data_IF_782220649339
#
_entry.id   IF_782220649339
#
_cell.length_a   1.000
_cell.length_b   1.000
_cell.length_c   1.000
_cell.angle_alpha   90.00
_cell.angle_beta   90.00
_cell.angle_gamma   90.00
#
_symmetry.space_group_name_H-M   'P 1'
#
loop_
_entity.id
_entity.type
_entity.pdbx_description
1 polymer ?
#
# COMPACT_ATOMS: atom_id res chain seq x y z
N UNK A 1 29.95 -43.58 46.15
CA UNK A 1 29.65 -43.16 45.26
C UNK A 1 28.53 -42.44 44.80
N UNK A 2 27.44 -42.70 45.58
CA UNK A 2 25.97 -41.69 45.61
C UNK A 2 26.08 -40.36 45.59
N UNK A 3 26.67 -39.48 46.33
CA UNK A 3 27.28 -38.70 46.92
C UNK A 3 27.85 -37.35 45.54
N UNK A 4 28.75 -37.98 44.92
CA UNK A 4 29.21 -37.44 44.44
C UNK A 4 28.80 -36.91 42.98
N UNK A 5 28.27 -38.20 42.65
CA UNK A 5 26.58 -38.53 41.33
C UNK A 5 25.71 -37.28 41.91
N UNK A 6 24.85 -36.58 43.10
CA UNK A 6 24.16 -35.84 43.66
C UNK A 6 24.70 -33.72 43.30
N UNK A 7 26.25 -33.94 43.41
CA UNK A 7 27.12 -32.92 43.49
C UNK A 7 27.09 -32.38 42.43
N UNK A 8 27.30 -33.32 41.25
CA UNK A 8 27.05 -33.60 39.40
C UNK A 8 25.80 -33.18 39.02
N UNK A 9 24.62 -33.38 39.74
CA UNK A 9 23.48 -33.11 39.18
C UNK A 9 22.53 -32.03 39.53
N UNK A 10 23.38 -31.17 40.54
CA UNK A 10 22.97 -30.09 41.15
C UNK A 10 23.74 -28.96 40.44
N UNK A 11 24.96 -29.09 39.91
CA UNK A 11 25.88 -28.31 39.12
C UNK A 11 24.85 -28.06 37.64
N UNK A 12 24.69 -29.33 36.90
CA UNK A 12 23.95 -29.09 35.62
C UNK A 12 22.53 -28.32 35.83
N UNK A 13 21.66 -28.86 36.94
CA UNK A 13 20.32 -28.09 37.06
C UNK A 13 20.41 -26.46 37.03
N UNK A 14 21.51 -26.06 38.37
CA UNK A 14 22.10 -24.73 38.50
C UNK A 14 22.51 -23.64 36.78
N UNK A 15 23.18 -24.90 36.02
CA UNK A 15 24.26 -24.44 34.66
C UNK A 15 22.27 -23.72 33.90
N UNK A 16 21.73 -24.96 33.75
CA UNK A 16 20.56 -24.97 33.19
C UNK A 16 19.34 -23.95 33.37
N UNK A 17 19.20 -23.81 34.53
CA UNK A 17 18.42 -22.76 35.17
C UNK A 17 19.26 -21.51 34.27
N UNK A 18 20.32 -21.22 34.73
CA UNK A 18 21.47 -19.92 34.36
C UNK A 18 20.98 -19.67 32.36
N UNK A 19 21.42 -20.64 31.99
CA UNK A 19 20.88 -20.79 30.48
C UNK A 19 19.36 -20.13 29.88
N UNK A 20 18.15 -20.47 30.68
CA UNK A 20 17.11 -20.19 30.45
C UNK A 20 16.67 -19.14 30.80
N UNK A 21 17.49 -18.25 32.33
CA UNK A 21 17.69 -16.94 32.42
C UNK A 21 18.14 -16.02 31.51
N UNK A 22 19.51 -16.30 30.64
CA UNK A 22 20.01 -15.56 29.89
C UNK A 22 19.66 -15.86 28.23
N UNK A 23 18.50 -16.77 28.42
CA UNK A 23 17.78 -16.63 26.88
C UNK A 23 16.66 -15.81 27.25
N UNK A 24 16.04 -15.72 28.41
CA UNK A 24 14.64 -14.84 29.00
C UNK A 24 15.51 -13.06 28.69
N UNK A 25 16.64 -13.05 29.16
CA UNK A 25 16.93 -11.78 29.51
C UNK A 25 17.16 -11.53 27.48
N UNK A 26 17.87 -12.13 27.12
CA UNK A 26 18.26 -12.03 25.16
C UNK A 26 16.65 -11.75 25.11
N UNK A 27 15.78 -12.96 24.93
CA UNK A 27 14.27 -12.51 24.25
C UNK A 27 13.49 -10.79 24.79
N UNK A 28 13.75 -10.08 25.91
CA UNK A 28 13.59 -9.22 26.40
C UNK A 28 14.27 -7.93 26.24
N UNK A 29 15.51 -8.08 25.45
CA UNK A 29 16.50 -7.32 24.73
C UNK A 29 15.96 -7.12 23.40
N UNK A 30 15.20 -7.91 22.85
CA UNK A 30 15.33 -7.75 21.67
C UNK A 30 14.60 -5.93 21.77
N UNK A 31 15.38 -5.18 20.93
CA UNK A 31 14.76 -4.28 20.62
C UNK A 31 13.54 -4.12 20.67
N UNK A 32 12.53 -3.16 21.17
CA UNK A 32 11.43 -3.21 20.81
C UNK A 32 10.88 -2.90 19.42
N UNK A 33 10.51 -4.10 18.43
CA UNK A 33 9.67 -4.29 17.47
C UNK A 33 8.84 -2.87 17.15
N UNK A 34 9.07 -1.47 16.57
CA UNK A 34 8.90 -0.66 16.15
C UNK A 34 9.90 0.47 15.80
N UNK A 35 9.20 1.45 14.88
CA UNK A 35 10.61 2.46 14.75
C UNK A 35 10.37 3.20 15.52
N UNK A 36 11.79 4.22 15.97
CA UNK A 36 11.96 5.40 16.48
C UNK A 36 10.49 6.07 17.09
N UNK A 37 10.44 5.90 18.24
CA UNK A 37 9.14 7.05 18.66
C UNK A 37 9.59 8.68 18.06
N UNK A 38 8.33 9.56 17.50
CA UNK A 38 8.27 10.54 17.66
C UNK A 38 8.81 10.98 16.22
N UNK A 39 9.13 9.72 15.59
CA UNK A 39 9.31 10.35 14.23
C UNK A 39 8.05 11.26 13.47
N UNK A 40 8.84 12.27 12.22
CA UNK A 40 7.72 13.21 12.01
C UNK A 40 7.11 12.22 10.59
N UNK A 41 6.31 13.29 9.93
CA UNK A 41 5.48 12.60 9.58
C UNK A 41 6.19 12.20 8.07
N UNK A 42 6.94 13.40 7.27
CA UNK A 42 7.99 12.84 6.27
C UNK A 42 9.46 11.78 6.62
N UNK A 43 9.78 11.81 7.65
CA UNK A 43 11.00 10.57 8.28
C UNK A 43 10.13 9.42 7.78
N UNK A 44 8.83 9.12 8.53
CA UNK A 44 7.79 7.85 8.39
C UNK A 44 7.27 7.71 7.26
N UNK A 45 7.56 9.01 5.80
CA UNK A 45 6.92 8.41 4.60
C UNK A 45 8.00 8.04 3.90
N UNK A 46 9.19 8.99 4.44
CA UNK A 46 10.79 8.26 3.87
C UNK A 46 11.02 6.67 3.59
N UNK A 47 11.29 6.52 5.05
CA UNK A 47 11.64 4.93 5.99
C UNK A 47 10.58 4.08 4.74
N UNK A 48 8.92 4.45 5.09
CA UNK A 48 8.10 3.34 4.42
C UNK A 48 8.48 3.22 3.05
N UNK A 49 8.60 4.06 2.53
CA UNK A 49 8.78 4.13 0.92
C UNK A 49 10.03 3.33 0.30
N UNK A 50 11.56 3.70 0.82
CA UNK A 50 12.50 3.29 0.60
C UNK A 50 12.13 1.61 0.98
N UNK A 51 11.34 1.23 2.22
CA UNK A 51 10.90 -0.16 2.52
C UNK A 51 10.37 -0.83 1.27
N UNK A 52 9.54 0.17 0.77
CA UNK A 52 8.58 -0.64 -0.32
C UNK A 52 8.88 -0.08 -1.70
N UNK A 53 9.84 0.34 -2.08
CA UNK A 53 10.66 0.40 -3.36
C UNK A 53 11.72 -0.51 -3.49
N UNK A 54 12.25 -0.96 -2.42
CA UNK A 54 13.49 -2.02 -2.24
C UNK A 54 12.15 -3.76 -1.94
N UNK A 55 11.11 -3.93 -1.63
CA UNK A 55 10.42 -4.83 -1.68
C UNK A 55 9.54 -4.81 -2.98
N UNK A 56 9.09 -4.33 -3.94
CA UNK A 56 8.38 -4.08 -5.19
C UNK A 56 9.15 -2.72 -5.61
N UNK A 57 10.76 -3.53 -6.66
CA UNK A 57 11.21 -2.57 -7.42
C UNK A 57 10.13 -2.16 -8.58
N UNK A 58 10.37 -0.56 -9.15
CA UNK A 58 9.79 -0.14 -9.85
C UNK A 58 7.89 0.01 -9.71
N UNK A 59 7.26 -0.33 -8.95
CA UNK A 59 5.91 -0.33 -7.86
C UNK A 59 5.39 1.04 -8.03
N UNK A 60 4.07 1.48 -8.11
CA UNK A 60 4.01 3.33 -8.24
C UNK A 60 3.35 3.04 -6.51
N UNK A 61 3.70 3.89 -5.60
CA UNK A 61 3.46 4.04 -4.07
C UNK A 61 2.69 5.23 -4.23
N UNK A 62 1.53 4.69 -3.45
CA UNK A 62 0.77 6.19 -3.36
C UNK A 62 0.17 5.93 -1.97
N UNK A 63 0.63 6.95 -1.28
CA UNK A 63 0.17 7.17 0.24
C UNK A 63 -1.34 7.59 0.65
N UNK A 64 -2.24 6.82 0.96
CA UNK A 64 -3.52 7.50 1.24
C UNK A 64 -4.00 8.05 2.53
N UNK A 65 -3.26 7.59 3.33
CA UNK A 65 -3.47 8.36 4.78
C UNK A 65 -2.30 7.59 5.63
N UNK A 66 -2.03 8.77 6.28
CA UNK A 66 -0.88 8.98 7.35
C UNK A 66 -1.22 9.76 8.60
N UNK A 67 -1.57 8.85 10.02
CA UNK A 67 -2.38 9.43 10.82
C UNK A 67 -1.34 9.36 11.85
N UNK A 68 -1.35 10.04 13.20
CA UNK A 68 -1.10 9.45 14.40
C UNK A 68 -1.83 8.38 15.08
N UNK A 69 -0.99 7.06 15.05
CA UNK A 69 -1.64 6.31 16.28
C UNK A 69 -2.38 6.50 17.01
N UNK A 70 -4.14 6.07 17.20
CA UNK A 70 -4.52 6.24 18.48
C UNK A 70 -4.38 5.41 19.72
N UNK A 71 -3.90 4.00 19.33
CA UNK A 71 -3.30 3.25 20.29
C UNK A 71 -2.05 3.80 20.89
N UNK A 72 -1.24 3.36 20.09
CA UNK A 72 0.47 3.89 20.30
C UNK A 72 0.77 5.72 20.19
N UNK A 73 1.01 6.23 21.10
CA UNK A 73 1.48 7.67 20.99
C UNK A 73 2.28 7.42 20.24
N UNK A 74 2.58 8.64 20.07
CA UNK A 74 4.26 8.90 19.04
C UNK A 74 4.80 8.04 17.95
N UNK A 75 3.27 6.92 17.46
CA UNK A 75 3.74 6.06 15.93
C UNK A 75 2.62 6.73 15.23
N UNK A 76 2.92 6.34 14.19
CA UNK A 76 2.26 6.62 13.21
C UNK A 76 1.41 5.30 12.56
N UNK A 77 0.24 5.36 11.94
CA UNK A 77 -0.40 4.70 11.09
C UNK A 77 -1.00 4.54 9.74
N UNK A 78 -0.66 4.10 8.80
CA UNK A 78 -0.26 4.32 7.37
C UNK A 78 -0.98 3.17 6.11
N UNK A 79 -1.95 4.29 5.66
CA UNK A 79 -2.30 3.20 4.79
C UNK A 79 -1.88 3.51 3.24
N UNK A 80 -0.80 2.69 2.35
CA UNK A 80 -0.37 2.51 0.87
C UNK A 80 -1.02 1.93 0.42
N UNK A 81 -0.94 2.46 -1.25
CA UNK A 81 -1.78 1.78 -1.95
C UNK A 81 -0.06 1.07 -2.81
N UNK A 82 -0.13 0.09 -3.64
CA UNK A 82 0.95 -0.52 -4.60
C UNK A 82 0.46 -1.08 -5.06
N UNK A 83 0.93 -0.44 -6.38
CA UNK A 83 0.32 -0.79 -7.88
C UNK A 83 1.55 -1.34 -8.54
N UNK A 84 1.97 -3.01 -8.31
CA UNK A 84 3.27 -3.42 -9.41
C UNK A 84 3.21 -3.30 -11.07
N UNK A 85 3.62 -3.14 -11.70
CA UNK A 85 3.15 -3.37 -13.40
C UNK A 85 1.71 -2.50 -13.59
N UNK A 86 2.02 -0.88 -13.36
CA UNK A 86 1.17 0.42 -13.33
C UNK A 86 0.41 0.21 -14.43
N UNK A 87 1.10 -0.08 -15.86
CA UNK A 87 0.71 0.28 -17.36
C UNK A 87 0.35 -1.33 -17.50
N UNK A 88 -0.03 -2.43 -16.55
CA UNK A 88 -0.34 -3.71 -17.19
C UNK A 88 -1.95 -3.70 -17.56
N UNK A 89 -3.01 -4.36 -17.79
CA UNK A 89 -4.16 -4.11 -17.75
C UNK A 89 -4.39 -5.19 -17.03
N UNK A 90 -3.93 -5.85 -16.03
CA UNK A 90 -4.28 -6.36 -14.58
C UNK A 90 -2.93 -5.79 -13.80
N UNK A 91 -3.03 -4.75 -13.14
CA UNK A 91 -1.95 -4.42 -12.14
C UNK A 91 -2.02 -4.97 -11.02
N UNK A 92 -1.26 -5.37 -10.46
CA UNK A 92 -1.27 -6.05 -9.08
C UNK A 92 -1.34 -5.17 -7.66
N UNK A 93 -2.31 -4.28 -7.32
CA UNK A 93 -2.64 -3.55 -6.70
C UNK A 93 -3.12 -3.70 -5.38
N UNK A 94 -2.14 -3.75 -4.05
CA UNK A 94 -2.92 -3.52 -3.14
C UNK A 94 -2.65 -2.63 -1.92
N UNK A 95 -3.55 -3.01 -0.78
CA UNK A 95 -3.57 -1.69 0.10
C UNK A 95 -2.94 -2.22 1.13
N UNK A 96 -1.82 -1.53 1.79
CA UNK A 96 -0.50 -2.05 3.04
C UNK A 96 -0.97 -1.29 3.94
N UNK A 97 -1.22 -1.82 5.10
CA UNK A 97 -1.30 -1.09 6.50
C UNK A 97 0.06 -1.17 6.93
N UNK A 98 0.48 -0.25 7.63
CA UNK A 98 1.43 0.06 8.58
C UNK A 98 1.03 0.38 9.65
N UNK A 99 1.68 -0.30 10.63
CA UNK A 99 1.54 0.35 12.26
C UNK A 99 2.93 0.68 12.50
N UNK A 100 3.78 1.69 12.61
CA UNK A 100 5.13 1.72 13.06
C UNK A 100 5.58 1.61 14.67
N UNK A 101 4.51 1.42 14.97
CA UNK A 101 4.72 0.56 16.62
C UNK A 101 5.15 -0.75 16.55
N UNK A 102 4.68 -1.30 15.40
CA UNK A 102 5.44 -2.87 15.44
C UNK A 102 6.73 -2.47 13.97
N UNK A 103 6.98 -1.61 13.92
CA UNK A 103 7.97 -1.49 12.71
C UNK A 103 7.52 -1.53 11.05
N UNK A 104 8.64 -1.75 10.47
CA UNK A 104 7.99 -2.01 9.05
C UNK A 104 7.12 -3.37 8.46
N UNK A 105 6.68 -4.02 8.94
CA UNK A 105 5.75 -5.43 8.84
C UNK A 105 4.90 -4.23 8.41
N UNK A 106 4.26 -5.01 7.46
CA UNK A 106 3.22 -4.47 6.78
C UNK A 106 1.73 -5.64 6.59
N UNK A 107 0.54 -5.65 6.94
CA UNK A 107 -0.41 -6.16 6.65
C UNK A 107 -1.00 -6.17 5.05
N UNK A 108 -1.67 -6.82 4.52
CA UNK A 108 -2.13 -6.91 3.20
C UNK A 108 -3.72 -6.33 3.94
N UNK A 109 -4.29 -5.45 3.29
CA UNK A 109 -5.59 -4.89 3.86
C UNK A 109 -6.38 -5.13 2.92
N UNK A 110 -6.22 -5.36 1.56
CA UNK A 110 -7.18 -5.65 0.57
C UNK A 110 -6.08 -5.71 -1.08
N UNK A 111 -6.38 -6.64 -1.55
CA UNK A 111 -6.01 -7.47 -2.83
C UNK A 111 -6.96 -6.55 -3.81
N UNK A 112 -6.59 -4.97 -4.76
CA UNK A 112 -8.01 -4.87 -5.37
C UNK A 112 -7.71 -5.52 -6.77
N UNK A 113 -6.89 -6.33 -7.22
CA UNK A 113 -6.89 -6.70 -8.27
C UNK A 113 -6.87 -8.23 -8.23
N UNK A 114 -7.10 -8.66 -7.18
CA UNK A 114 -7.13 -10.77 -7.52
C UNK A 114 -8.06 -11.53 -8.37
N UNK A 115 -8.95 -10.83 -8.79
CA UNK A 115 -9.60 -11.14 -9.70
C UNK A 115 -9.64 -10.41 -10.70
N UNK A 116 -9.18 -9.81 -11.07
CA UNK A 116 -8.75 -9.35 -12.41
C UNK A 116 -8.78 -9.95 -13.91
N UNK A 117 -9.80 -10.27 -14.75
CA UNK A 117 -10.04 -10.91 -15.73
C UNK A 117 -9.73 -9.93 -17.03
N UNK A 118 -8.86 -9.98 -17.78
CA UNK A 118 -8.85 -9.85 -19.10
C UNK A 118 -8.96 -10.76 -20.25
N UNK A 119 -10.35 -9.96 -20.58
CA UNK A 119 -11.01 -10.71 -21.61
C UNK A 119 -10.74 -10.50 -22.71
N UNK A 120 -9.51 -10.99 -23.60
CA UNK A 120 -9.16 -10.60 -24.99
C UNK A 120 -8.12 -11.76 -25.33
N UNK A 121 -8.11 -12.06 -26.77
CA UNK A 121 -7.44 -12.83 -27.46
C UNK A 121 -5.94 -12.85 -27.40
N UNK A 122 -5.35 -13.57 -26.84
CA UNK A 122 -3.64 -13.29 -26.41
C UNK A 122 -2.89 -12.05 -27.52
N UNK A 123 -3.05 -11.69 -28.74
CA UNK A 123 -1.99 -11.08 -29.64
C UNK A 123 -3.37 -9.71 -29.85
N UNK A 124 -4.10 -9.22 -29.25
CA UNK A 124 -4.53 -7.71 -29.44
C UNK A 124 -4.01 -7.09 -28.35
N UNK A 125 -3.88 -5.85 -28.65
CA UNK A 125 -3.37 -4.24 -27.99
C UNK A 125 -4.52 -3.73 -27.38
N UNK A 126 -5.88 -4.38 -27.24
CA UNK A 126 -7.15 -4.05 -27.06
C UNK A 126 -7.71 -4.22 -25.93
N UNK A 127 -6.97 -3.61 -24.91
CA UNK A 127 -7.73 -4.51 -23.72
C UNK A 127 -9.11 -3.63 -22.82
N UNK A 128 -9.84 -4.32 -22.18
CA UNK A 128 -10.84 -3.51 -21.57
C UNK A 128 -10.49 -3.13 -20.08
N UNK A 129 -10.67 -2.07 -19.96
CA UNK A 129 -10.46 -1.59 -18.11
C UNK A 129 -11.65 -1.97 -17.80
N UNK A 130 -11.95 -2.86 -16.77
CA UNK A 130 -12.95 -3.85 -16.31
C UNK A 130 -13.65 -3.17 -15.20
N UNK A 131 -12.66 -2.08 -14.24
CA UNK A 131 -12.43 -1.64 -13.16
C UNK A 131 -12.65 0.00 -12.98
N UNK A 132 -13.09 0.51 -12.03
CA UNK A 132 -13.10 1.51 -12.02
C UNK A 132 -11.72 2.22 -11.56
N UNK A 133 -11.19 1.55 -10.46
CA UNK A 133 -9.92 2.05 -10.37
C UNK A 133 -8.55 2.41 -11.34
N UNK A 134 -8.66 1.21 -12.10
CA UNK A 134 -8.21 1.37 -13.73
C UNK A 134 -8.19 2.21 -14.54
N UNK A 135 -9.64 2.64 -14.29
CA UNK A 135 -9.73 4.02 -15.43
C UNK A 135 -9.54 5.59 -14.85
N UNK A 136 -9.59 5.35 -13.12
CA UNK A 136 -9.29 6.63 -12.65
C UNK A 136 -7.83 6.89 -12.84
N UNK A 137 -6.83 5.20 -12.69
CA UNK A 137 -5.61 5.61 -12.47
C UNK A 137 -5.31 5.90 -14.29
N UNK A 138 -5.60 5.66 -15.18
CA UNK A 138 -5.33 5.50 -16.28
C UNK A 138 -5.47 6.88 -16.94
N UNK A 139 -6.73 7.78 -16.69
CA UNK A 139 -7.12 9.08 -16.64
C UNK A 139 -5.91 10.15 -16.52
N UNK A 140 -5.47 9.58 -14.87
CA UNK A 140 -4.37 10.41 -14.10
C UNK A 140 -2.73 10.21 -15.16
N UNK A 141 -3.42 9.96 -16.15
CA UNK A 141 -1.61 10.18 -16.55
C UNK A 141 -1.47 11.40 -17.59
N UNK A 142 -2.71 11.58 -17.83
CA UNK A 142 -2.72 13.01 -18.88
C UNK A 142 -2.25 14.18 -18.58
N UNK A 143 -1.62 14.82 -19.19
CA UNK A 143 -0.69 16.18 -18.66
C UNK A 143 -1.95 17.31 -17.78
N UNK A 144 -3.34 17.16 -18.45
CA UNK A 144 -4.01 18.12 -18.49
C UNK A 144 -4.94 18.04 -16.84
N UNK A 145 -4.66 16.49 -16.46
CA UNK A 145 -5.54 16.13 -15.20
C UNK A 145 -4.33 16.31 -14.48
N UNK A 146 -3.28 15.96 -14.52
CA UNK A 146 -1.64 16.05 -13.27
C UNK A 146 -2.16 17.72 -13.42
N UNK A 147 -2.00 18.77 -14.19
CA UNK A 147 -2.03 20.12 -14.01
C UNK A 147 -3.73 20.22 -13.09
N UNK A 148 -4.55 19.74 -13.38
CA UNK A 148 -5.92 19.95 -12.67
C UNK A 148 -5.71 19.60 -11.28
N UNK A 149 -5.42 18.49 -11.06
CA UNK A 149 -4.66 17.67 -9.69
C UNK A 149 -3.77 18.81 -8.74
N UNK A 150 -2.64 19.24 -9.34
CA UNK A 150 -1.42 20.16 -9.20
C UNK A 150 -1.92 21.78 -8.58
N UNK A 151 -3.11 21.96 -9.47
CA UNK A 151 -3.43 23.37 -8.92
C UNK A 151 -5.05 23.34 -8.07
N UNK A 152 -4.95 21.94 -7.37
CA UNK A 152 -6.25 21.77 -6.77
C UNK A 152 -5.81 22.62 -4.91
N UNK A 153 -5.86 23.51 -4.40
CA UNK A 153 -5.52 23.80 -2.97
C UNK A 153 -7.03 23.16 -2.19
N UNK A 154 -7.82 22.37 -2.38
CA UNK A 154 -8.64 21.79 -1.89
C UNK A 154 -9.11 20.51 -1.80
N UNK A 155 -9.44 19.91 -0.92
CA UNK A 155 -9.74 18.31 -0.82
C UNK A 155 -10.82 17.95 -2.67
N UNK A 156 -9.59 17.11 -2.75
CA UNK A 156 -9.67 16.48 -4.14
C UNK A 156 -10.85 15.68 -4.37
N UNK A 157 -12.04 15.09 -4.64
CA UNK A 157 -12.66 14.11 -4.90
C UNK A 157 -12.55 13.39 -6.07
N UNK A 158 -12.35 12.06 -6.84
CA UNK A 158 -11.80 10.98 -7.77
C UNK A 158 -12.89 10.28 -7.61
N UNK A 159 -13.64 10.14 -8.47
CA UNK A 159 -14.82 8.94 -9.02
C UNK A 159 -14.90 8.51 -10.71
N UNK A 160 -15.32 7.22 -11.05
CA UNK A 160 -15.40 6.92 -11.73
C UNK A 160 -16.79 6.00 -12.22
N UNK A 161 -17.59 6.13 -13.25
CA UNK A 161 -18.26 5.39 -13.40
C UNK A 161 -18.36 4.62 -14.96
N UNK A 162 -19.15 3.84 -15.30
CA UNK A 162 -19.26 3.47 -16.55
C UNK A 162 -19.96 4.29 -17.38
N UNK A 163 -20.04 4.83 -18.40
CA UNK A 163 -21.38 5.61 -19.15
C UNK A 163 -22.30 4.79 -19.57
N UNK A 164 -23.76 5.37 -18.85
CA UNK A 164 -25.06 4.14 -19.25
C UNK A 164 -25.31 4.52 -20.13
N UNK A 165 -25.03 5.68 -21.38
CA UNK A 165 -26.06 6.29 -22.01
C UNK A 165 -25.01 5.05 -23.72
N UNK A 166 -25.61 4.19 -24.35
CA UNK A 166 -25.78 3.59 -25.46
C UNK A 166 -24.34 3.90 -26.30
N UNK A 167 -23.17 3.93 -25.59
CA UNK A 167 -21.77 3.60 -25.54
C UNK A 167 -21.05 2.81 -24.50
N UNK A 168 -21.05 1.42 -24.80
CA UNK A 168 -20.99 -0.01 -24.32
C UNK A 168 -19.36 0.42 -24.18
N UNK A 169 -18.36 1.05 -24.15
CA UNK A 169 -16.88 1.52 -24.25
C UNK A 169 -16.75 2.83 -23.66
N UNK A 170 -16.99 3.37 -22.50
CA UNK A 170 -16.39 4.32 -21.93
C UNK A 170 -16.47 4.58 -20.65
N UNK A 171 -15.59 4.72 -19.70
CA UNK A 171 -15.48 5.10 -18.09
C UNK A 171 -15.56 7.10 -18.61
N UNK A 172 -16.35 7.13 -17.11
CA UNK A 172 -16.60 8.98 -17.17
C UNK A 172 -15.35 8.81 -16.29
N UNK A 173 -14.67 9.57 -15.49
CA UNK A 173 -13.93 9.70 -14.69
C UNK A 173 -13.84 11.15 -14.03
N UNK A 174 -14.69 11.41 -13.07
CA UNK A 174 -14.46 12.63 -12.35
C UNK A 174 -13.55 13.04 -11.47
N UNK A 175 -13.04 14.21 -11.14
CA UNK A 175 -12.00 14.81 -10.74
C UNK A 175 -12.95 16.10 -10.05
N UNK A 176 -13.17 15.95 -8.57
CA UNK A 176 -13.52 17.35 -8.22
C UNK A 176 -12.99 17.76 -7.45
N UNK A 177 -12.55 19.57 -7.45
CA UNK A 177 -11.61 20.25 -6.45
C UNK A 177 -12.64 21.60 -6.00
N UNK A 178 -13.34 21.32 -5.14
CA UNK A 178 -14.40 22.45 -4.38
C UNK A 178 -14.99 22.19 -5.32
N UNK A 179 -15.53 23.83 -5.92
CA UNK A 179 -16.46 23.60 -6.78
C UNK A 179 -16.19 23.39 -8.47
N UNK A 180 -15.60 22.79 -9.06
CA UNK A 180 -14.56 22.61 -9.43
C UNK A 180 -14.81 20.93 -10.57
N UNK A 181 -15.09 20.67 -11.42
CA UNK A 181 -15.25 19.54 -11.88
C UNK A 181 -14.78 19.35 -12.90
N UNK A 182 -14.15 18.38 -13.54
CA UNK A 182 -12.90 18.13 -14.42
C UNK A 182 -13.52 16.26 -14.73
N UNK A 183 -14.08 16.55 -15.76
CA UNK A 183 -14.61 14.63 -16.31
C UNK A 183 -13.60 14.58 -17.56
N UNK A 184 -13.18 13.21 -17.73
CA UNK A 184 -12.43 12.53 -18.60
C UNK A 184 -12.72 11.05 -19.10
N UNK A 185 -13.96 11.61 -20.25
CA UNK A 185 -14.23 10.77 -20.90
C UNK A 185 -13.25 9.96 -21.68
N UNK A 186 -12.44 8.60 -21.04
CA UNK A 186 -11.81 7.67 -21.68
C UNK A 186 -12.25 6.18 -22.22
N UNK A 187 -11.66 5.51 -23.22
CA UNK A 187 -12.31 4.17 -23.84
C UNK A 187 -12.03 3.17 -22.29
N UNK A 188 -12.87 2.57 -22.28
CA UNK A 188 -12.50 0.93 -21.68
C UNK A 188 -11.62 0.30 -22.53
N UNK A 189 -11.64 0.61 -23.89
CA UNK A 189 -10.80 -0.14 -24.81
C UNK A 189 -9.54 0.66 -25.19
N UNK A 190 -8.26 -0.09 -24.33
CA UNK A 190 -7.20 0.57 -24.72
C UNK A 190 -6.57 1.86 -23.89
N UNK A 191 -8.35 2.59 -23.11
CA UNK A 191 -7.86 3.91 -22.35
C UNK A 191 -7.31 5.48 -22.97
N UNK A 192 -8.21 5.56 -24.29
CA UNK A 192 -7.73 6.57 -24.86
C UNK A 192 -8.43 7.51 -24.72
N UNK A 193 -8.01 8.59 -24.73
CA UNK A 193 -8.98 9.94 -23.96
C UNK A 193 -10.28 9.99 -25.82
N UNK A 194 -11.59 9.82 -25.10
CA UNK A 194 -12.51 9.83 -25.80
C UNK A 194 -13.00 11.80 -26.11
N UNK A 195 -12.95 12.04 -24.60
CA UNK A 195 -13.15 13.87 -24.21
C UNK A 195 -12.95 14.25 -22.85
N UNK A 196 -13.25 15.66 -22.75
CA UNK A 196 -13.08 16.25 -21.96
C UNK A 196 -14.17 17.15 -21.92
N UNK A 197 -14.98 17.53 -20.25
CA UNK A 197 -15.72 18.26 -20.01
C UNK A 197 -15.33 19.23 -18.62
#
# INVERSE_FOLDING_TARGET
MKKKNMKIARILLIFFILIILIALLIIIKIPSFGLPKNLTREETISMINSSLQQAYKNARIEFVSINSSKLHPGYWEVNVVVSKNPNSPCPETFVLEYDTFYGLDWKIQNNLTRDCIVFGAQNNTNYIYGRREEAMSRASQFDFVKSFIKNCNQSLYVDAAPTLKNSTNAWDVIYVCGVKALHVFISQKGGELISTS
#
